data_IF_210732335519
#
_entry.id   IF_210732335519
#
_cell.length_a   1.000
_cell.length_b   1.000
_cell.length_c   1.000
_cell.angle_alpha   90.00
_cell.angle_beta   90.00
_cell.angle_gamma   90.00
#
_symmetry.space_group_name_H-M   'P 1'
#
loop_
_entity.id
_entity.type
_entity.pdbx_description
1 polymer ?
#
# COMPACT_ATOMS: atom_id res chain seq x y z
N UNK A 1 3.75 4.53 -11.70
CA UNK A 1 5.50 5.38 -12.36
C UNK A 1 6.46 5.18 -13.42
N UNK A 2 7.07 6.10 -13.91
CA UNK A 2 7.90 5.92 -14.33
C UNK A 2 9.25 6.39 -14.29
N UNK A 3 10.10 5.36 -13.80
CA UNK A 3 11.45 5.96 -13.43
C UNK A 3 12.44 6.29 -14.47
N UNK A 4 12.99 7.83 -14.19
CA UNK A 4 13.52 8.14 -14.78
C UNK A 4 15.24 7.22 -15.70
N UNK A 5 15.42 6.79 -14.42
CA UNK A 5 16.88 5.59 -14.75
C UNK A 5 15.78 4.63 -14.66
N UNK A 6 16.79 3.09 -15.38
CA UNK A 6 16.61 2.38 -14.50
C UNK A 6 17.22 1.17 -13.43
N UNK A 7 18.06 2.29 -12.96
CA UNK A 7 18.45 2.06 -12.11
C UNK A 7 17.66 2.42 -10.51
N UNK A 8 17.11 3.32 -10.65
CA UNK A 8 16.29 3.89 -9.79
C UNK A 8 14.95 2.84 -9.69
N UNK A 9 14.35 2.45 -10.82
CA UNK A 9 13.19 1.57 -10.68
C UNK A 9 13.65 -0.06 -9.97
N UNK A 10 15.18 -0.35 -10.00
CA UNK A 10 15.60 -1.40 -9.27
C UNK A 10 15.97 -1.09 -7.48
N UNK A 11 16.49 -0.31 -7.55
CA UNK A 11 16.77 0.59 -6.14
C UNK A 11 14.98 0.83 -5.31
N UNK A 12 14.29 0.89 -6.07
CA UNK A 12 12.93 1.29 -5.24
C UNK A 12 12.44 -0.64 -5.33
N UNK A 13 12.22 -1.27 -6.19
CA UNK A 13 11.75 -2.43 -6.52
C UNK A 13 12.53 -3.07 -4.53
N UNK A 14 14.08 -3.02 -4.77
CA UNK A 14 14.88 -3.37 -3.88
C UNK A 14 14.68 -3.18 -2.41
N UNK A 15 14.26 -1.79 -2.16
CA UNK A 15 13.82 -1.35 -1.00
C UNK A 15 12.40 -1.65 -0.42
N UNK A 16 11.80 -1.94 -1.98
CA UNK A 16 9.94 -1.84 -1.45
C UNK A 16 9.73 -3.53 -0.81
N UNK A 17 10.53 -4.38 -0.86
CA UNK A 17 10.96 -5.88 -0.77
C UNK A 17 11.52 -5.82 0.56
N UNK A 18 12.57 -4.95 0.75
CA UNK A 18 13.22 -5.73 2.47
C UNK A 18 13.80 -4.14 2.62
N UNK A 19 14.55 -3.93 3.65
CA UNK A 19 15.17 -2.60 4.27
C UNK A 19 16.49 -2.62 4.26
N UNK A 20 17.27 -2.28 2.98
CA UNK A 20 18.54 -2.27 3.07
C UNK A 20 19.66 -1.06 3.41
N UNK A 21 20.67 -1.63 3.89
CA UNK A 21 21.75 -0.75 4.10
C UNK A 21 22.23 -0.02 2.97
N UNK A 22 23.23 0.85 2.82
CA UNK A 22 23.56 1.71 1.53
C UNK A 22 24.66 0.76 0.57
N UNK A 23 25.61 0.10 2.03
CA UNK A 23 26.24 -0.64 1.44
C UNK A 23 25.66 -2.58 0.43
N UNK A 24 24.71 -2.94 1.27
CA UNK A 24 24.01 -3.86 0.33
C UNK A 24 23.55 -3.21 -1.06
N UNK A 25 22.34 -2.23 -0.76
CA UNK A 25 22.74 -1.30 -2.01
C UNK A 25 23.70 -0.97 -3.53
N UNK A 26 24.67 -1.05 -2.84
CA UNK A 26 25.77 -0.62 -3.62
C UNK A 26 26.20 -2.18 -4.34
N UNK A 27 27.06 -2.93 -3.45
CA UNK A 27 26.84 -4.29 -4.13
C UNK A 27 26.00 -4.93 -4.83
N UNK A 28 24.12 -4.79 -4.58
CA UNK A 28 23.54 -5.25 -5.69
C UNK A 28 23.73 -4.79 -6.31
N UNK A 29 23.40 -3.46 -7.07
CA UNK A 29 23.41 -2.26 -8.16
C UNK A 29 24.88 -2.76 -8.83
N UNK A 30 25.90 -2.94 -8.03
CA UNK A 30 27.03 -2.83 -8.45
C UNK A 30 27.55 -1.55 -8.90
N UNK A 31 27.38 -0.70 -7.80
CA UNK A 31 27.63 0.45 -7.96
C UNK A 31 28.49 1.15 -6.51
N UNK A 32 28.89 2.77 -6.51
CA UNK A 32 29.35 3.06 -5.28
C UNK A 32 28.35 3.77 -4.00
N UNK A 33 28.60 3.23 -2.73
CA UNK A 33 28.28 3.55 -2.24
C UNK A 33 27.74 5.65 -2.47
N UNK A 34 28.52 6.29 -2.86
CA UNK A 34 28.39 7.65 -3.39
C UNK A 34 27.20 7.66 -4.25
N UNK A 35 27.07 6.65 -5.38
CA UNK A 35 25.67 6.76 -6.20
C UNK A 35 24.73 6.05 -5.61
N UNK A 36 25.24 5.04 -4.65
CA UNK A 36 23.52 4.96 -3.93
C UNK A 36 22.88 6.00 -3.34
N UNK A 37 24.20 7.24 -2.76
CA UNK A 37 23.65 8.48 -2.02
C UNK A 37 22.68 9.35 -3.30
N UNK A 38 23.21 9.66 -4.36
CA UNK A 38 22.89 10.52 -5.39
C UNK A 38 21.57 9.74 -5.92
N UNK A 39 21.47 8.66 -6.12
CA UNK A 39 20.22 7.63 -6.57
C UNK A 39 19.07 7.85 -5.50
N UNK A 40 19.07 7.56 -4.40
CA UNK A 40 18.50 7.80 -3.14
C UNK A 40 17.61 9.21 -3.09
N UNK A 41 18.81 10.25 -2.91
CA UNK A 41 18.15 11.93 -2.96
C UNK A 41 17.17 11.32 -4.00
N UNK A 42 17.32 11.49 -5.82
CA UNK A 42 16.64 11.74 -6.66
C UNK A 42 15.68 10.83 -6.54
N UNK A 43 15.58 9.53 -5.80
CA UNK A 43 14.33 9.27 -5.45
C UNK A 43 13.72 9.35 -4.85
N UNK A 44 14.14 9.96 -3.92
CA UNK A 44 12.86 10.74 -2.69
C UNK A 44 12.89 12.07 -3.14
N UNK A 45 13.19 12.59 -3.95
CA UNK A 45 12.81 13.86 -4.75
C UNK A 45 11.61 13.44 -5.81
N UNK A 46 11.63 12.39 -6.38
CA UNK A 46 10.53 11.72 -7.36
C UNK A 46 9.29 11.68 -6.22
N UNK A 47 9.49 10.89 -4.77
CA UNK A 47 8.37 10.23 -3.83
C UNK A 47 7.97 11.47 -3.50
N UNK A 48 8.65 12.65 -2.82
CA UNK A 48 8.14 13.49 -2.08
C UNK A 48 6.89 14.34 -2.59
N UNK A 49 7.02 14.24 -3.73
CA UNK A 49 5.47 14.56 -5.00
C UNK A 49 4.16 13.87 -4.53
N UNK A 50 4.59 12.66 -4.06
CA UNK A 50 3.48 11.47 -3.97
C UNK A 50 3.24 11.50 -1.97
N UNK A 51 4.07 12.18 -1.19
CA UNK A 51 4.03 11.91 0.08
C UNK A 51 5.07 10.88 0.89
N UNK A 52 5.90 10.62 0.21
CA UNK A 52 6.71 9.32 0.43
C UNK A 52 8.49 9.26 -0.03
N UNK A 53 8.79 9.27 1.46
CA UNK A 53 10.18 9.15 1.30
C UNK A 53 11.21 7.79 1.89
N UNK A 54 12.40 7.93 1.42
CA UNK A 54 13.32 6.98 2.15
C UNK A 54 13.93 7.62 2.71
N UNK A 55 13.54 7.09 4.45
CA UNK A 55 14.63 7.83 5.15
C UNK A 55 15.77 6.54 5.49
N UNK A 56 17.02 6.70 6.26
CA UNK A 56 18.26 6.19 6.70
C UNK A 56 17.77 6.09 7.93
N UNK A 57 17.48 4.96 8.61
CA UNK A 57 17.44 4.06 10.07
C UNK A 57 18.87 3.56 10.30
N UNK A 58 19.42 3.66 11.27
CA UNK A 58 20.79 3.72 12.00
C UNK A 58 20.51 2.40 12.31
N UNK A 59 20.98 1.53 11.64
CA UNK A 59 21.41 -0.27 12.22
C UNK A 59 19.74 -1.33 11.26
N UNK A 60 19.09 -0.39 10.64
CA UNK A 60 18.53 -0.94 9.99
C UNK A 60 18.65 -1.01 8.01
N UNK A 61 18.99 0.17 7.79
CA UNK A 61 19.40 0.38 6.55
C UNK A 61 17.79 1.46 6.14
N UNK A 62 17.86 1.78 4.44
CA UNK A 62 16.56 2.50 4.26
C UNK A 62 15.13 1.86 4.45
N UNK A 63 14.66 2.48 4.96
CA UNK A 63 13.29 2.27 5.14
C UNK A 63 12.01 3.28 4.57
N UNK A 64 11.34 2.72 4.01
CA UNK A 64 10.02 3.22 2.61
C UNK A 64 9.03 4.42 4.00
N UNK A 65 9.24 5.46 4.37
CA UNK A 65 8.05 6.43 5.02
C UNK A 65 7.10 6.80 4.21
N UNK A 66 5.83 6.85 4.54
CA UNK A 66 5.00 7.45 3.90
C UNK A 66 3.86 8.79 5.08
N UNK A 67 4.49 9.85 4.22
CA UNK A 67 3.78 10.60 5.24
C UNK A 67 2.22 11.21 4.86
N UNK A 68 1.84 11.29 3.48
CA UNK A 68 0.35 10.64 2.97
C UNK A 68 -0.06 9.81 2.58
N UNK A 69 -0.74 8.55 3.07
CA UNK A 69 -1.33 7.45 2.46
C UNK A 69 -1.89 7.58 0.93
N UNK A 70 -2.83 8.98 1.09
CA UNK A 70 -3.50 8.97 -0.48
C UNK A 70 -3.06 9.05 -1.78
N UNK A 71 -1.75 9.83 -1.19
CA UNK A 71 -1.27 10.26 -2.50
C UNK A 71 -0.32 9.26 -3.21
N UNK A 72 0.12 8.37 -2.22
CA UNK A 72 0.92 6.34 -2.22
C UNK A 72 0.01 6.20 -2.80
N UNK A 73 -1.29 5.76 -2.54
CA UNK A 73 -2.30 4.75 -2.46
C UNK A 73 -2.99 5.54 -4.67
N UNK A 74 -2.78 6.49 -4.69
CA UNK A 74 -3.07 6.87 -6.15
C UNK A 74 -1.60 6.41 -6.95
N UNK A 75 -0.47 6.14 -6.42
CA UNK A 75 0.64 5.61 -6.91
C UNK A 75 0.82 4.66 -6.92
N UNK A 76 0.22 3.59 -6.41
CA UNK A 76 0.05 2.04 -6.22
C UNK A 76 -0.63 1.74 -7.17
N UNK A 77 -2.40 2.79 -7.38
CA UNK A 77 -3.44 1.87 -7.93
C UNK A 77 -2.80 2.57 -9.59
N UNK A 78 -1.62 3.41 -10.10
CA UNK A 78 -1.46 3.74 -11.26
C UNK A 78 -0.55 2.75 -11.79
N UNK A 79 0.70 1.35 -10.65
CA UNK A 79 1.04 0.18 -11.05
C UNK A 79 0.10 -1.12 -11.67
N UNK A 80 0.35 -1.76 -12.43
CA UNK A 80 -0.55 -2.39 -12.68
C UNK A 80 -0.50 -3.87 -11.81
N UNK A 81 -1.02 -3.60 -10.68
CA UNK A 81 -0.89 -4.60 -9.33
C UNK A 81 -1.88 -5.80 -10.13
N UNK A 82 -0.97 -7.22 -10.36
CA UNK A 82 -1.69 -8.49 -10.16
C UNK A 82 -1.60 -8.36 -8.68
N UNK A 83 -2.53 -8.61 -7.93
CA UNK A 83 -2.69 -9.09 -6.44
C UNK A 83 -1.85 -8.75 -5.38
N UNK A 84 -2.65 -7.19 -5.22
CA UNK A 84 -2.67 -6.58 -3.40
C UNK A 84 -3.84 -6.53 -3.45
N UNK A 85 -4.43 -7.89 -2.38
CA UNK A 85 -5.56 -7.31 -1.51
C UNK A 85 -6.18 -5.94 -0.62
N UNK A 86 -7.64 -5.65 -1.17
CA UNK A 86 -7.88 -4.27 -0.51
C UNK A 86 -8.46 -5.01 1.29
N UNK A 87 -7.30 -4.69 2.05
CA UNK A 87 -7.75 -4.49 3.79
C UNK A 87 -7.75 -3.09 4.17
N UNK A 88 -8.42 -2.15 3.53
CA UNK A 88 -9.00 -1.22 4.15
C UNK A 88 -10.28 -1.56 5.05
N UNK A 89 -10.02 -1.75 5.79
CA UNK A 89 -11.43 -2.10 7.24
C UNK A 89 -11.81 -0.88 7.00
N UNK A 90 -13.40 -0.76 7.36
CA UNK A 90 -14.03 -0.27 7.66
C UNK A 90 -14.48 1.40 7.47
N UNK A 91 -15.29 1.56 6.21
CA UNK A 91 -15.65 2.57 6.09
C UNK A 91 -17.60 1.96 5.93
N UNK A 92 -18.15 1.51 7.20
CA UNK A 92 -19.28 1.20 7.24
C UNK A 92 -20.36 2.50 7.06
N UNK A 93 -20.48 3.04 5.84
CA UNK A 93 -21.31 4.06 5.76
C UNK A 93 -22.11 3.39 4.42
N UNK A 94 -23.27 2.67 5.35
CA UNK A 94 -24.81 2.76 4.22
C UNK A 94 -25.45 2.68 6.05
N UNK A 95 -26.04 3.43 5.53
CA UNK A 95 -27.32 4.34 5.89
C UNK A 95 -28.41 3.95 4.88
N UNK A 96 -29.41 3.12 5.42
CA UNK A 96 -30.94 2.99 4.62
C UNK A 96 -31.49 2.57 5.58
N UNK A 97 -32.97 3.49 5.62
CA UNK A 97 -33.89 3.24 6.21
C UNK A 97 -35.23 2.63 5.03
N UNK A 98 -36.31 2.23 6.18
CA UNK A 98 -37.60 1.59 5.72
C UNK A 98 -38.02 0.17 6.70
N UNK A 99 -38.40 0.76 7.91
CA UNK A 99 -40.44 0.27 8.12
C UNK A 99 -40.67 -0.40 7.26
N UNK A 100 -40.88 -1.75 8.44
CA UNK A 100 -42.27 -2.38 7.63
C UNK A 100 -42.73 -2.76 9.04
N UNK A 101 -44.05 -2.67 9.19
CA UNK A 101 -44.90 -2.42 10.51
C UNK A 101 -45.02 -3.51 10.74
N UNK A 102 -45.29 -4.39 11.73
CA UNK A 102 -46.69 -5.09 12.58
C UNK A 102 -47.49 -5.46 11.67
N UNK A 103 -48.38 -6.76 11.90
CA UNK A 103 -49.03 -7.99 11.49
C UNK A 103 -49.09 -9.18 12.38
N UNK A 104 -49.36 -9.81 13.59
CA UNK A 104 -50.06 -11.27 13.40
C UNK A 104 -49.99 -12.22 13.77
N UNK A 105 -50.23 -12.31 15.25
CA UNK A 105 -50.26 -13.56 15.79
C UNK A 105 -51.16 -14.81 15.50
N UNK A 106 -50.95 -15.90 15.20
CA UNK A 106 -51.81 -16.84 15.45
C UNK A 106 -51.50 -18.24 15.18
N UNK A 107 -51.00 -19.16 16.64
CA UNK A 107 -51.20 -20.00 16.15
C UNK A 107 -52.62 -21.04 15.48
N UNK A 108 -52.35 -22.46 14.95
CA UNK A 108 -53.49 -23.45 15.06
C UNK A 108 -52.78 -25.03 14.47
N UNK A 109 -52.84 -25.82 15.61
CA UNK A 109 -52.48 -27.64 15.20
C UNK A 109 -53.67 -27.72 14.55
N UNK A 110 -53.33 -28.93 14.05
CA UNK A 110 -54.56 -29.78 13.43
C UNK A 110 -54.30 -31.16 12.29
N UNK A 111 -54.44 -32.36 13.36
CA UNK A 111 -54.87 -33.55 12.14
C UNK A 111 -55.60 -33.16 11.43
N UNK A 112 -55.64 -34.12 9.94
CA UNK A 112 -56.68 -35.62 10.33
C UNK A 112 -56.18 -35.85 8.32
N UNK A 113 -55.80 -37.18 8.06
CA UNK A 113 -56.93 -38.27 7.18
C UNK A 113 -56.34 -38.00 6.26
N UNK A 114 -56.01 -39.48 5.64
CA UNK A 114 -56.11 -40.14 4.42
C UNK A 114 -55.36 -41.60 4.25
#
# INVERSE_FOLDING_TARGET
MRFPNQRLAQLFTLLRNETLPQDELAQRLSVSTRTVRADITALNTLLAQYGAQFILNRGSGYQLKIDNPTSFQALEETAPKAQHVPRTARGSHHVSAGAFPDVGVLYQAGRSGG
#
